data_IF_457323668488
#
_entry.id   IF_457323668488
#
_cell.length_a   1.000
_cell.length_b   1.000
_cell.length_c   1.000
_cell.angle_alpha   90.00
_cell.angle_beta   90.00
_cell.angle_gamma   90.00
#
_symmetry.space_group_name_H-M   'P 1'
#
loop_
_entity.id
_entity.type
_entity.pdbx_description
1 polymer ?
#
# COMPACT_ATOMS: atom_id res chain seq x y z
N UNK A 1 -45.24 -52.31 -17.36
CA UNK A 1 -45.39 -51.99 -15.46
C UNK A 1 -43.48 -51.05 -15.79
N UNK A 2 -43.87 -49.75 -16.23
CA UNK A 2 -42.82 -49.07 -16.53
C UNK A 2 -42.39 -47.82 -14.93
N UNK A 3 -41.07 -47.85 -14.61
CA UNK A 3 -40.52 -47.25 -13.22
C UNK A 3 -41.34 -46.31 -12.74
N UNK A 4 -41.71 -46.27 -11.67
CA UNK A 4 -42.21 -44.73 -11.31
C UNK A 4 -41.65 -43.86 -11.12
N UNK A 5 -41.56 -42.22 -11.49
CA UNK A 5 -40.81 -40.80 -11.49
C UNK A 5 -40.90 -40.82 -10.13
N UNK A 6 -39.65 -39.89 -9.89
CA UNK A 6 -39.55 -39.81 -8.32
C UNK A 6 -40.80 -39.00 -8.18
N UNK A 7 -41.34 -38.47 -6.86
CA UNK A 7 -41.89 -37.34 -6.65
C UNK A 7 -41.50 -35.99 -6.47
N UNK A 8 -41.50 -35.11 -7.15
CA UNK A 8 -41.60 -34.16 -7.20
C UNK A 8 -40.98 -33.02 -6.24
N UNK A 9 -40.29 -32.66 -5.61
CA UNK A 9 -39.73 -32.04 -4.32
C UNK A 9 -40.92 -30.67 -4.45
N UNK A 10 -41.96 -30.71 -3.49
CA UNK A 10 -42.27 -29.54 -3.10
C UNK A 10 -41.02 -28.47 -2.02
N UNK A 11 -41.17 -27.43 -2.94
CA UNK A 11 -40.62 -26.04 -1.63
C UNK A 11 -41.37 -25.87 -0.66
N UNK A 12 -40.86 -26.66 0.11
CA UNK A 12 -41.43 -26.04 2.20
C UNK A 12 -41.12 -26.30 2.78
N UNK A 13 -39.84 -26.61 4.32
CA UNK A 13 -40.00 -26.68 5.12
C UNK A 13 -39.98 -28.52 5.70
N UNK A 14 -38.54 -28.44 6.02
CA UNK A 14 -37.69 -29.09 7.10
C UNK A 14 -37.66 -30.50 7.43
N UNK A 15 -36.71 -31.11 7.04
CA UNK A 15 -36.06 -32.60 7.85
C UNK A 15 -34.60 -32.51 7.23
N UNK A 16 -33.54 -31.99 7.55
CA UNK A 16 -31.89 -32.26 7.71
C UNK A 16 -31.52 -31.82 6.22
N UNK A 17 -31.67 -31.11 5.38
CA UNK A 17 -30.97 -31.15 4.01
C UNK A 17 -29.49 -31.65 4.92
N UNK A 18 -29.23 -32.47 3.24
CA UNK A 18 -27.53 -33.03 3.54
C UNK A 18 -26.68 -31.81 3.41
N UNK A 19 -25.86 -31.18 4.82
CA UNK A 19 -25.13 -30.23 4.13
C UNK A 19 -24.00 -30.28 3.48
N UNK A 20 -24.25 -29.54 1.96
CA UNK A 20 -23.97 -29.12 1.38
C UNK A 20 -23.02 -27.91 2.10
N UNK A 21 -21.58 -27.44 1.44
CA UNK A 21 -20.81 -26.43 2.28
C UNK A 21 -21.98 -25.19 2.22
N UNK A 22 -22.09 -24.45 3.31
CA UNK A 22 -22.75 -23.49 3.52
C UNK A 22 -22.48 -22.00 2.84
N UNK A 23 -22.64 -21.24 3.07
CA UNK A 23 -22.78 -19.60 2.82
C UNK A 23 -21.68 -19.70 3.64
N UNK A 24 -20.71 -18.85 2.85
CA UNK A 24 -18.99 -18.58 3.94
C UNK A 24 -19.53 -17.53 5.15
N UNK A 25 -19.11 -17.64 6.52
CA UNK A 25 -19.36 -16.69 7.28
C UNK A 25 -18.88 -15.36 7.05
N UNK A 26 -19.36 -14.28 7.82
CA UNK A 26 -18.76 -13.15 7.77
C UNK A 26 -17.10 -13.72 8.61
N UNK A 27 -16.52 -14.27 8.89
CA UNK A 27 -15.54 -14.49 9.48
C UNK A 27 -14.44 -15.22 8.33
N UNK A 28 -15.12 -15.93 7.69
CA UNK A 28 -14.57 -16.91 6.37
C UNK A 28 -14.14 -15.68 5.27
N UNK A 29 -14.72 -14.46 5.19
CA UNK A 29 -15.03 -13.80 4.17
C UNK A 29 -13.45 -13.11 4.56
N UNK A 30 -13.49 -12.27 5.69
CA UNK A 30 -12.36 -11.56 6.19
C UNK A 30 -11.16 -12.00 6.10
N UNK A 31 -11.24 -13.37 6.41
CA UNK A 31 -10.08 -14.58 6.21
C UNK A 31 -9.57 -14.81 4.83
N UNK A 32 -10.55 -14.73 4.15
CA UNK A 32 -10.23 -14.93 2.80
C UNK A 32 -9.87 -13.67 1.69
N UNK A 33 -9.84 -12.72 2.55
CA UNK A 33 -9.62 -11.12 1.51
C UNK A 33 -8.17 -10.64 2.62
N UNK A 34 -7.62 -11.17 3.47
CA UNK A 34 -6.55 -11.46 4.24
C UNK A 34 -5.62 -11.96 3.76
N UNK A 35 -5.65 -13.63 3.18
CA UNK A 35 -5.27 -14.36 2.53
C UNK A 35 -4.91 -13.70 1.22
N UNK A 36 -6.05 -13.08 0.62
CA UNK A 36 -5.52 -11.87 -1.12
C UNK A 36 -4.83 -11.16 -1.24
N UNK A 37 -4.37 -10.07 -0.02
CA UNK A 37 -4.14 -9.27 -0.18
C UNK A 37 -1.96 -9.76 0.64
N UNK A 38 -2.56 -11.03 1.37
CA UNK A 38 -0.59 -11.36 1.83
C UNK A 38 -0.21 -12.51 -0.33
N UNK A 39 -0.89 -12.38 -0.42
CA UNK A 39 -0.44 -13.44 -1.85
C UNK A 39 -0.56 -12.12 -2.97
N UNK A 40 -1.41 -11.25 -3.08
CA UNK A 40 -1.01 -9.89 -4.03
C UNK A 40 0.65 -9.27 -3.86
N UNK A 41 0.83 -8.99 -2.06
CA UNK A 41 1.74 -8.69 -1.83
C UNK A 41 3.41 -9.45 -1.96
N UNK A 42 2.86 -11.15 -1.90
CA UNK A 42 3.90 -11.94 -2.02
C UNK A 42 4.10 -11.59 -3.58
N UNK A 43 3.57 -11.81 -4.30
CA UNK A 43 3.60 -12.28 -6.15
C UNK A 43 3.75 -10.69 -6.49
N UNK A 44 3.70 -9.85 -5.60
CA UNK A 44 4.81 -8.14 -5.94
C UNK A 44 6.02 -8.74 -5.95
N UNK A 45 6.10 -9.31 -4.28
CA UNK A 45 8.01 -9.31 -4.39
C UNK A 45 8.82 -10.38 -5.08
N UNK A 46 7.53 -11.58 -5.43
CA UNK A 46 8.34 -12.08 -6.61
C UNK A 46 8.46 -11.44 -8.00
N UNK A 47 7.84 -11.36 -8.33
CA UNK A 47 7.40 -10.35 -9.67
C UNK A 47 9.23 -9.33 -9.32
N UNK A 48 9.07 -8.28 -8.76
CA UNK A 48 9.71 -7.35 -8.44
C UNK A 48 11.50 -7.81 -8.22
N UNK A 49 11.82 -9.03 -7.67
CA UNK A 49 13.21 -10.66 -7.44
C UNK A 49 13.04 -10.72 -8.54
N UNK A 50 12.14 -11.13 -9.82
CA UNK A 50 12.68 -12.25 -11.06
C UNK A 50 12.89 -11.11 -12.16
N UNK A 51 12.48 -9.57 -11.81
CA UNK A 51 12.60 -8.91 -12.86
C UNK A 51 14.33 -7.96 -12.62
N UNK A 52 14.87 -8.11 -10.83
CA UNK A 52 16.15 -7.94 -10.37
C UNK A 52 17.01 -8.93 -11.29
N UNK A 53 16.54 -10.32 -10.96
CA UNK A 53 16.98 -11.59 -10.96
C UNK A 53 17.42 -11.83 -13.06
N UNK A 54 16.50 -11.25 -13.89
CA UNK A 54 16.31 -11.24 -15.21
C UNK A 54 17.69 -10.17 -16.11
N UNK A 55 17.04 -8.58 -15.48
CA UNK A 55 18.37 -7.95 -15.77
C UNK A 55 19.74 -7.88 -15.10
N UNK A 56 19.88 -8.61 -13.99
CA UNK A 56 21.02 -9.15 -14.03
C UNK A 56 21.71 -10.43 -14.75
N UNK A 57 21.22 -10.99 -15.07
CA UNK A 57 21.24 -12.20 -16.31
C UNK A 57 21.30 -11.58 -17.28
N UNK A 58 20.68 -10.64 -17.44
CA UNK A 58 20.93 -9.92 -18.80
C UNK A 58 22.69 -9.21 -19.13
N UNK A 59 22.77 -8.47 -18.30
CA UNK A 59 23.80 -7.74 -17.78
C UNK A 59 25.60 -8.33 -17.68
N UNK A 60 24.86 -9.57 -17.27
CA UNK A 60 26.00 -10.82 -17.53
C UNK A 60 26.52 -11.40 -18.56
N UNK A 61 25.14 -11.85 -19.25
CA UNK A 61 25.49 -11.91 -20.82
C UNK A 61 26.27 -11.52 -21.62
N UNK A 62 25.35 -9.90 -22.01
CA UNK A 62 26.05 -8.74 -22.16
C UNK A 62 27.60 -8.69 -21.96
N UNK A 63 27.99 -8.81 -20.48
CA UNK A 63 29.52 -8.90 -20.48
C UNK A 63 30.36 -9.77 -21.07
N UNK A 64 29.94 -11.23 -20.81
CA UNK A 64 30.70 -12.66 -21.01
C UNK A 64 30.77 -12.14 -23.11
N UNK A 65 29.64 -11.65 -23.48
CA UNK A 65 29.47 -11.18 -24.90
C UNK A 65 30.65 -10.26 -25.35
N UNK A 66 30.79 -9.06 -24.52
CA UNK A 66 31.68 -8.21 -24.43
C UNK A 66 33.61 -8.35 -24.33
N UNK A 67 33.22 -9.41 -23.25
CA UNK A 67 34.49 -10.22 -22.67
C UNK A 67 35.01 -10.97 -24.38
N UNK A 68 34.49 -11.56 -24.81
CA UNK A 68 34.46 -12.25 -26.08
C UNK A 68 35.09 -11.33 -27.28
N UNK A 69 34.22 -10.55 -27.95
CA UNK A 69 34.44 -9.57 -28.39
C UNK A 69 35.78 -8.39 -28.61
N UNK A 70 35.97 -8.54 -27.59
CA UNK A 70 37.14 -7.06 -26.65
C UNK A 70 38.11 -7.73 -25.82
N UNK A 71 38.60 -8.98 -26.04
CA UNK A 71 39.34 -9.31 -25.00
C UNK A 71 40.09 -8.09 -23.46
N UNK A 72 39.49 -8.34 -22.33
CA UNK A 72 40.20 -6.76 -21.88
C UNK A 72 41.15 -7.68 -20.47
N UNK A 73 42.18 -6.93 -20.54
CA UNK A 73 42.96 -7.46 -19.48
C UNK A 73 43.04 -7.99 -18.04
N UNK A 74 43.56 -9.50 -17.62
CA UNK A 74 42.89 -9.92 -16.47
C UNK A 74 42.39 -9.22 -15.37
N UNK A 75 41.47 -9.35 -14.99
CA UNK A 75 41.32 -8.56 -13.16
C UNK A 75 42.47 -8.59 -12.29
N UNK A 76 42.79 -7.34 -11.73
CA UNK A 76 43.90 -7.21 -10.78
C UNK A 76 45.38 -6.67 -11.23
N UNK A 77 45.48 -6.78 -12.77
CA UNK A 77 46.88 -6.36 -13.54
C UNK A 77 46.83 -5.37 -13.72
N UNK A 78 48.41 -4.37 -13.41
CA UNK A 78 48.13 -3.34 -13.89
C UNK A 78 48.02 -2.50 -15.34
N UNK A 79 47.78 -3.77 -16.27
CA UNK A 79 47.61 -3.26 -17.30
C UNK A 79 45.54 -2.47 -17.53
N UNK A 80 44.73 -3.36 -16.88
CA UNK A 80 43.27 -3.55 -16.12
C UNK A 80 42.90 -2.56 -15.67
N UNK A 81 44.06 -1.93 -14.54
CA UNK A 81 44.25 -0.56 -13.74
C UNK A 81 44.13 0.43 -14.90
N UNK A 82 45.04 1.04 -15.75
CA UNK A 82 45.47 1.98 -16.77
C UNK A 82 44.46 1.79 -17.31
N UNK A 83 43.78 0.47 -18.45
CA UNK A 83 42.80 0.50 -18.84
C UNK A 83 41.20 1.02 -18.23
N UNK A 84 40.86 0.77 -17.17
CA UNK A 84 40.13 1.60 -16.29
C UNK A 84 40.13 3.19 -16.33
N UNK A 85 41.50 3.53 -15.75
CA UNK A 85 41.62 4.58 -15.67
C UNK A 85 41.36 5.53 -17.17
N UNK A 86 41.58 4.88 -18.21
CA UNK A 86 41.60 5.39 -19.92
C UNK A 86 40.14 5.99 -19.67
N UNK A 87 39.27 4.18 -19.48
CA UNK A 87 37.90 4.79 -19.67
C UNK A 87 37.02 5.75 -18.51
N UNK A 88 37.54 5.80 -17.58
CA UNK A 88 36.98 6.91 -16.47
C UNK A 88 37.67 8.65 -17.33
N UNK A 89 39.21 8.44 -17.60
CA UNK A 89 39.50 9.84 -18.05
C UNK A 89 38.43 10.44 -19.10
N UNK A 90 38.15 9.23 -20.23
CA UNK A 90 37.12 9.62 -21.14
C UNK A 90 35.59 9.73 -20.95
N UNK A 91 35.07 8.95 -19.66
CA UNK A 91 33.76 9.75 -19.47
C UNK A 91 34.09 10.93 -19.01
N UNK A 92 35.14 11.01 -17.94
CA UNK A 92 35.10 12.70 -17.70
C UNK A 92 35.37 13.61 -18.90
N UNK A 93 36.42 13.45 -19.62
CA UNK A 93 36.56 13.91 -20.41
C UNK A 93 35.20 14.51 -21.21
N UNK A 94 34.20 13.81 -21.37
CA UNK A 94 32.69 14.40 -22.12
C UNK A 94 32.50 15.16 -21.34
N UNK A 95 32.59 15.03 -19.82
CA UNK A 95 31.55 15.99 -19.01
C UNK A 95 32.97 17.18 -18.64
N UNK A 96 34.00 17.05 -19.23
CA UNK A 96 34.88 18.77 -18.75
C UNK A 96 35.32 19.71 -20.29
N UNK A 97 35.02 18.53 -21.48
CA UNK A 97 34.95 18.98 -22.64
C UNK A 97 34.02 19.56 -23.84
N UNK A 98 32.81 18.83 -23.06
CA UNK A 98 31.08 18.72 -23.54
C UNK A 98 30.27 20.32 -22.86
N UNK A 99 31.27 21.05 -22.64
CA UNK A 99 30.87 22.21 -22.30
C UNK A 99 31.08 23.57 -23.20
N UNK A 100 30.62 23.57 -24.40
CA UNK A 100 30.52 24.65 -25.46
C UNK A 100 29.55 25.55 -24.63
N UNK A 101 30.11 26.45 -23.70
CA UNK A 101 29.67 27.55 -22.96
C UNK A 101 28.81 26.94 -21.99
N UNK A 102 28.62 27.35 -20.83
CA UNK A 102 27.78 27.32 -19.94
C UNK A 102 26.77 28.72 -20.52
N UNK A 103 25.93 28.18 -21.25
CA UNK A 103 24.39 28.82 -21.92
C UNK A 103 24.13 29.12 -20.12
N UNK A 104 24.11 30.24 -19.66
CA UNK A 104 23.33 30.43 -18.43
C UNK A 104 21.71 30.06 -18.44
N UNK A 105 21.22 29.09 -18.63
CA UNK A 105 19.98 28.65 -18.65
C UNK A 105 19.70 29.50 -17.27
N UNK A 106 18.59 30.71 -17.22
CA UNK A 106 18.04 30.67 -15.90
C UNK A 106 17.47 30.12 -15.08
N UNK A 107 17.98 30.30 -13.89
CA UNK A 107 17.78 29.32 -12.49
C UNK A 107 15.77 28.99 -13.04
N UNK A 108 15.21 29.84 -13.53
CA UNK A 108 13.67 29.65 -13.85
C UNK A 108 13.71 28.88 -14.74
N UNK A 109 14.19 27.99 -16.20
CA UNK A 109 13.92 27.63 -17.43
C UNK A 109 14.95 26.35 -16.24
N UNK A 110 15.70 26.18 -15.80
CA UNK A 110 16.63 24.92 -15.18
C UNK A 110 15.34 24.07 -14.05
N UNK A 111 14.37 24.84 -13.56
CA UNK A 111 13.80 24.47 -12.76
C UNK A 111 12.42 24.21 -13.38
N UNK A 112 12.24 24.23 -14.31
CA UNK A 112 11.03 23.64 -15.28
C UNK A 112 10.23 25.73 -15.50
N UNK A 113 10.59 26.64 -16.08
CA UNK A 113 9.91 27.74 -16.67
C UNK A 113 8.93 27.60 -17.55
N UNK A 114 7.96 26.21 -17.56
CA UNK A 114 6.84 26.41 -18.33
C UNK A 114 5.48 25.99 -17.45
N UNK A 115 4.31 26.42 -18.09
CA UNK A 115 3.03 26.40 -17.49
C UNK A 115 3.09 24.79 -16.24
N UNK A 116 3.76 23.36 -17.14
CA UNK A 116 3.90 22.31 -16.46
C UNK A 116 3.98 22.15 -14.67
N UNK A 117 5.27 22.99 -14.42
CA UNK A 117 5.49 22.90 -13.02
C UNK A 117 3.92 23.53 -11.89
N UNK A 118 3.17 24.40 -12.58
CA UNK A 118 2.29 24.82 -11.90
C UNK A 118 0.98 23.78 -12.36
N UNK A 119 1.04 23.31 -13.39
CA UNK A 119 0.07 21.71 -13.33
C UNK A 119 0.61 20.76 -12.17
N UNK A 120 1.58 20.70 -12.62
CA UNK A 120 2.34 19.12 -11.03
C UNK A 120 2.08 20.18 -9.90
N UNK A 121 2.15 21.31 -9.75
CA UNK A 121 1.79 21.57 -8.07
C UNK A 121 0.37 21.66 -7.84
N UNK A 122 -0.29 22.39 -8.83
CA UNK A 122 -2.08 21.81 -8.51
C UNK A 122 -2.53 20.57 -8.84
N UNK A 123 -2.10 19.44 -9.28
CA UNK A 123 -1.83 17.90 -8.98
C UNK A 123 -1.58 17.52 -7.74
N UNK A 124 -0.57 17.82 -7.21
CA UNK A 124 -0.27 17.12 -5.81
C UNK A 124 -0.60 17.73 -5.30
N UNK A 125 -1.17 19.19 -5.16
CA UNK A 125 -2.55 19.63 -4.00
C UNK A 125 -3.82 18.80 -4.61
N UNK A 126 -3.93 18.63 -5.68
CA UNK A 126 -4.79 18.03 -5.96
C UNK A 126 -5.19 16.32 -5.03
N UNK A 127 -4.28 15.47 -5.51
CA UNK A 127 -3.44 14.47 -4.55
C UNK A 127 -3.40 14.19 -3.07
N UNK A 128 -2.88 15.55 -2.78
CA UNK A 128 -3.11 16.14 -1.20
C UNK A 128 -4.28 16.22 -0.40
N UNK A 129 -4.82 17.07 -1.47
CA UNK A 129 -6.67 17.14 -1.09
C UNK A 129 -7.61 16.11 -0.94
N UNK A 130 -7.23 15.03 -2.01
CA UNK A 130 -7.55 13.54 -1.81
C UNK A 130 -6.70 12.90 -0.48
N UNK A 131 -7.99 13.12 0.59
CA UNK A 131 -7.74 12.38 1.52
C UNK A 131 -7.39 10.84 1.50
N UNK A 132 -6.26 11.03 2.66
CA UNK A 132 -5.37 9.79 2.03
C UNK A 132 -5.73 8.83 2.72
N UNK A 133 -5.69 7.47 2.79
CA UNK A 133 -5.94 6.40 3.77
C UNK A 133 -5.37 6.11 4.86
N UNK A 134 -4.73 7.17 5.02
CA UNK A 134 -4.16 7.42 6.24
C UNK A 134 -5.11 8.57 6.98
N UNK A 135 -5.47 9.56 6.95
CA UNK A 135 -6.77 10.52 7.09
C UNK A 135 -7.86 9.97 7.44
N UNK A 136 -8.06 8.47 6.47
CA UNK A 136 -9.66 8.22 6.81
C UNK A 136 -9.46 7.02 7.76
N UNK A 137 -8.66 6.34 8.00
CA UNK A 137 -8.28 5.52 9.55
C UNK A 137 -7.70 6.48 10.47
N UNK A 138 -7.22 7.71 10.49
CA UNK A 138 -7.24 9.00 11.63
C UNK A 138 -8.50 9.73 11.83
N UNK A 139 -9.32 9.29 10.72
CA UNK A 139 -10.64 9.99 11.31
C UNK A 139 -11.74 9.07 11.74
N UNK A 140 -11.78 8.04 11.83
CA UNK A 140 -12.17 6.51 12.19
C UNK A 140 -11.89 6.00 13.34
N UNK A 141 -10.54 6.38 13.87
CA UNK A 141 -9.95 5.86 14.52
C UNK A 141 -10.71 7.67 16.18
N UNK A 142 -10.48 8.41 15.34
CA UNK A 142 -11.26 9.69 16.25
C UNK A 142 -12.70 9.71 15.98
N UNK A 143 -13.04 9.01 15.79
CA UNK A 143 -14.97 9.14 16.06
C UNK A 143 -14.95 7.72 16.62
N UNK A 144 -14.22 6.49 16.92
CA UNK A 144 -14.34 5.48 17.81
C UNK A 144 -13.61 6.24 19.09
N UNK A 145 -13.32 6.96 19.27
CA UNK A 145 -12.77 7.57 20.57
C UNK A 145 -14.06 8.75 21.16
N UNK A 146 -14.24 9.45 20.54
CA UNK A 146 -15.46 10.14 20.46
C UNK A 146 -16.63 9.77 20.83
N UNK A 147 -17.12 8.86 20.57
CA UNK A 147 -18.05 7.59 20.78
C UNK A 147 -17.94 6.77 22.69
N UNK A 148 -16.93 6.32 22.48
CA UNK A 148 -16.32 5.68 23.79
C UNK A 148 -16.13 6.78 24.46
N UNK A 149 -16.11 8.17 24.66
CA UNK A 149 -16.60 9.17 25.84
C UNK A 149 -17.31 9.71 26.06
N UNK A 150 -18.45 9.48 24.81
CA UNK A 150 -19.60 9.86 25.41
C UNK A 150 -20.31 9.15 26.19
N UNK A 151 -19.80 7.75 25.68
CA UNK A 151 -20.47 6.78 26.84
C UNK A 151 -20.30 6.45 27.80
N UNK A 152 -19.06 7.24 28.26
CA UNK A 152 -18.41 7.22 29.49
C UNK A 152 -19.17 8.13 30.22
N UNK A 153 -19.50 9.74 29.24
CA UNK A 153 -20.13 10.55 30.14
C UNK A 153 -21.72 10.34 30.76
N UNK A 154 -21.92 9.71 29.46
CA UNK A 154 -23.60 9.42 29.95
C UNK A 154 -23.64 8.30 31.04
N UNK A 155 -22.27 7.19 31.17
CA UNK A 155 -22.71 6.47 32.13
C UNK A 155 -22.84 7.02 33.72
N UNK A 156 -21.63 7.92 33.14
CA UNK A 156 -21.23 9.17 34.90
C UNK A 156 -22.44 9.93 35.42
N UNK A 157 -23.54 10.32 34.11
CA UNK A 157 -24.38 11.57 34.08
C UNK A 157 -25.31 10.41 34.88
N UNK A 158 -25.70 9.03 34.51
CA UNK A 158 -26.67 8.33 34.85
C UNK A 158 -26.92 7.94 36.52
N UNK A 159 -25.19 7.39 36.75
CA UNK A 159 -25.23 7.53 38.20
C UNK A 159 -25.51 8.84 38.99
N UNK A 160 -24.97 9.67 38.60
CA UNK A 160 -25.23 11.09 39.32
C UNK A 160 -27.00 11.61 39.45
N UNK A 161 -27.44 11.02 38.44
CA UNK A 161 -29.20 11.02 38.43
C UNK A 161 -29.69 10.08 38.92
N UNK A 162 -29.07 8.70 38.88
CA UNK A 162 -29.63 7.36 40.14
C UNK A 162 -29.23 8.26 41.49
N UNK A 163 -28.04 8.37 42.15
CA UNK A 163 -27.89 9.26 43.12
C UNK A 163 -28.35 10.53 43.69
N UNK A 164 -28.45 11.19 42.92
CA UNK A 164 -29.57 12.53 42.97
C UNK A 164 -31.36 12.09 43.42
N UNK A 165 -31.86 11.00 42.35
CA UNK A 165 -32.85 10.39 42.75
C UNK A 165 -32.86 10.12 44.26
N UNK A 166 -32.42 9.63 44.55
CA UNK A 166 -32.57 8.42 45.66
C UNK A 166 -31.93 9.83 46.94
N UNK A 167 -31.62 10.71 47.00
CA UNK A 167 -31.13 11.96 47.87
C UNK A 167 -32.32 12.10 47.92
N UNK A 168 -33.17 12.84 46.78
CA UNK A 168 -34.54 13.95 46.45
C UNK A 168 -35.18 12.51 47.23
N UNK A 169 -35.62 11.98 47.11
CA UNK A 169 -36.50 10.79 47.21
C UNK A 169 -36.75 10.83 49.26
N UNK A 170 -35.45 10.39 49.35
CA UNK A 170 -34.71 10.55 51.31
C UNK A 170 -35.24 11.69 51.52
N UNK A 171 -34.69 13.30 51.27
CA UNK A 171 -35.49 14.59 51.65
C UNK A 171 -36.71 14.70 51.84
N UNK A 172 -37.32 13.89 50.72
CA UNK A 172 -38.91 14.45 50.68
C UNK A 172 -39.65 13.45 51.74
N UNK A 173 -38.99 12.09 52.24
CA UNK A 173 -39.27 11.23 53.31
C UNK A 173 -38.84 12.18 54.70
N UNK A 174 -38.54 12.87 54.40
CA UNK A 174 -37.68 13.23 55.94
C UNK A 174 -38.05 14.76 56.22
N UNK A 175 -38.53 15.49 54.96
CA UNK A 175 -38.46 16.90 55.17
C UNK A 175 -40.27 17.30 54.56
N UNK A 176 -40.62 16.33 54.19
CA UNK A 176 -41.92 16.58 53.24
C UNK A 176 -42.81 16.38 53.63
#
# INVERSE_FOLDING_TARGET
>A
MGPALPPSARWGAAAGARAGPGMPSLDDVAASREQRAEDAARARREAAEDLRHERRADRREQREKLDELVPRAEAGTRERRLEKKAMVNDKMKGFREGSPGAAVVGDRELMGGGDGVEELRREREREERKKTERELRREEIARAKAAEREERVREWKEREEGTMKALKELAKARFG
#
